data_IF_776153507785
#
_entry.id   IF_776153507785
#
_cell.length_a   1.000
_cell.length_b   1.000
_cell.length_c   1.000
_cell.angle_alpha   90.00
_cell.angle_beta   90.00
_cell.angle_gamma   90.00
#
_symmetry.space_group_name_H-M   'P 1'
#
loop_
_entity.id
_entity.type
_entity.pdbx_description
1 polymer ?
#
# COMPACT_ATOMS: atom_id res chain seq x y z
N UNK A 1 -7.36 16.90 -8.53
CA UNK A 1 -7.41 15.96 -9.34
C UNK A 1 -7.21 14.54 -8.55
N UNK A 2 -7.57 13.25 -9.48
CA UNK A 2 -7.00 12.19 -8.92
C UNK A 2 -6.11 11.77 -9.74
N UNK A 3 -4.93 10.99 -8.85
CA UNK A 3 -3.82 10.15 -9.74
C UNK A 3 -4.18 8.80 -9.54
N UNK A 4 -3.89 7.82 -10.58
CA UNK A 4 -3.53 6.72 -10.86
C UNK A 4 -2.16 6.35 -10.84
N UNK A 5 -1.53 5.32 -9.72
CA UNK A 5 -0.64 4.81 -9.59
C UNK A 5 -0.73 3.05 -9.29
N UNK A 6 0.18 2.66 -10.55
CA UNK A 6 0.43 0.88 -10.31
C UNK A 6 1.84 0.52 -10.42
N UNK A 7 1.78 -0.46 -9.41
CA UNK A 7 3.17 -0.99 -9.62
C UNK A 7 3.11 -2.87 -9.31
N UNK A 8 3.87 -3.17 -10.01
CA UNK A 8 3.36 -4.74 -9.34
C UNK A 8 4.91 -5.39 -9.21
N UNK A 9 4.77 -6.24 -9.12
CA UNK A 9 6.21 -7.39 -8.81
C UNK A 9 6.15 -8.94 -8.88
N UNK A 10 7.10 -9.88 -9.36
CA UNK A 10 7.02 -10.93 -9.19
C UNK A 10 7.98 -11.16 -7.83
N UNK A 11 7.40 -12.23 -6.88
CA UNK A 11 7.97 -12.73 -6.13
C UNK A 11 7.78 -14.55 -6.03
N UNK A 12 9.22 -14.59 -6.09
CA UNK A 12 9.37 -15.88 -5.84
C UNK A 12 9.43 -16.79 -4.88
N UNK A 13 7.95 -16.55 -4.35
CA UNK A 13 6.96 -17.26 -3.03
C UNK A 13 5.60 -17.76 -3.77
N UNK A 14 5.31 -18.69 -2.66
CA UNK A 14 3.90 -19.12 -3.10
C UNK A 14 2.65 -18.18 -2.65
N UNK A 15 1.77 -18.28 -3.32
CA UNK A 15 0.73 -17.52 -3.06
C UNK A 15 0.04 -17.22 -1.39
N UNK A 16 0.52 -18.61 -0.77
CA UNK A 16 -0.08 -18.67 0.56
C UNK A 16 1.55 -17.64 1.17
N UNK A 17 2.15 -17.85 0.94
CA UNK A 17 3.69 -16.85 1.51
C UNK A 17 3.46 -15.64 1.56
N UNK A 18 2.95 -15.26 0.11
CA UNK A 18 2.64 -13.76 0.07
C UNK A 18 1.55 -13.34 0.53
N UNK A 19 0.45 -13.99 0.80
CA UNK A 19 -0.96 -13.58 1.63
C UNK A 19 -0.40 -13.46 2.53
N UNK A 20 0.22 -14.86 3.31
CA UNK A 20 0.41 -14.71 4.83
C UNK A 20 1.13 -13.42 5.09
N UNK A 21 1.90 -13.12 4.38
CA UNK A 21 2.74 -11.67 4.82
C UNK A 21 1.74 -10.26 4.61
N UNK A 22 1.29 -10.08 3.79
CA UNK A 22 0.81 -8.95 3.13
C UNK A 22 -0.63 -8.37 3.61
N UNK A 23 -1.55 -9.89 3.99
CA UNK A 23 -2.48 -9.95 4.71
C UNK A 23 -2.36 -9.48 6.12
N UNK A 24 -1.17 -9.48 6.97
CA UNK A 24 -0.70 -9.06 8.08
C UNK A 24 -0.51 -7.25 8.11
N UNK A 25 -1.59 -6.57 8.15
CA UNK A 25 -1.56 -5.08 8.16
C UNK A 25 -0.27 -4.27 8.92
N UNK A 26 -0.24 -4.98 10.59
CA UNK A 26 0.81 -4.62 11.59
C UNK A 26 2.38 -4.71 10.90
N UNK A 27 2.48 -5.21 9.41
CA UNK A 27 3.50 -5.52 9.07
C UNK A 27 3.95 -4.72 8.08
N UNK A 28 2.61 -4.03 7.51
CA UNK A 28 3.57 -3.13 6.39
C UNK A 28 4.56 -2.32 6.63
N UNK A 29 4.83 -1.53 7.73
CA UNK A 29 5.93 -0.95 8.17
C UNK A 29 7.26 -1.17 7.76
N UNK A 30 7.29 -2.42 7.57
CA UNK A 30 8.66 -3.36 7.43
C UNK A 30 8.95 -3.45 6.20
N UNK A 31 8.03 -3.42 5.24
CA UNK A 31 8.38 -3.21 3.71
C UNK A 31 7.97 -1.64 3.00
N UNK A 32 6.64 -1.15 3.58
CA UNK A 32 5.95 0.39 3.19
C UNK A 32 7.43 1.50 3.94
N UNK A 33 8.57 2.01 3.40
CA UNK A 33 9.25 3.12 3.66
C UNK A 33 8.28 4.41 4.30
N UNK A 34 7.20 4.35 3.69
CA UNK A 34 6.57 5.13 3.82
C UNK A 34 5.73 5.62 4.63
N UNK A 35 5.12 4.76 4.95
CA UNK A 35 4.35 3.80 6.47
C UNK A 35 5.33 4.09 7.55
N UNK A 36 5.51 4.89 8.24
CA UNK A 36 6.28 4.94 9.07
C UNK A 36 5.49 4.37 10.72
N UNK A 37 4.50 4.13 10.48
CA UNK A 37 3.51 3.87 11.79
C UNK A 37 2.66 3.87 11.64
N UNK A 38 1.52 2.10 12.14
CA UNK A 38 0.65 1.92 11.59
C UNK A 38 -0.62 1.65 13.00
N UNK A 39 -1.32 2.80 13.30
CA UNK A 39 -2.20 2.44 14.34
C UNK A 39 -3.78 2.06 13.89
N UNK A 40 -4.20 1.00 14.48
CA UNK A 40 -5.30 0.44 14.43
C UNK A 40 -6.49 0.81 15.33
N UNK A 41 -7.46 1.64 14.46
CA UNK A 41 -8.98 2.56 14.91
C UNK A 41 -9.91 2.08 15.25
N UNK A 42 -9.88 0.15 15.28
CA UNK A 42 -10.99 -0.32 14.80
C UNK A 42 -10.14 -2.25 16.02
N UNK A 43 -11.31 -2.98 16.82
CA UNK A 43 -11.01 -4.09 16.93
C UNK A 43 -10.25 -5.18 16.16
N UNK A 44 -10.76 -5.15 15.23
CA UNK A 44 -10.86 -6.34 14.00
C UNK A 44 -9.27 -5.69 13.55
N UNK A 45 -8.05 -6.38 13.08
CA UNK A 45 -7.00 -6.01 12.65
C UNK A 45 -6.96 -6.90 11.28
N UNK A 46 -8.08 -7.40 10.66
CA UNK A 46 -8.02 -7.79 8.94
C UNK A 46 -9.77 -8.04 8.90
N UNK A 47 -9.40 -8.14 7.67
CA UNK A 47 -11.21 -7.93 6.92
C UNK A 47 -11.47 -6.69 6.71
N UNK A 48 -13.02 -6.49 6.53
CA UNK A 48 -13.59 -6.10 5.85
C UNK A 48 -13.90 -4.86 7.07
N UNK A 49 -14.08 -3.66 7.21
CA UNK A 49 -14.30 -3.01 8.21
C UNK A 49 -13.22 -2.46 9.07
N UNK A 50 -11.62 -2.96 9.23
CA UNK A 50 -10.81 -2.70 9.76
C UNK A 50 -10.56 -1.43 9.32
N UNK A 51 -10.21 -0.36 10.12
CA UNK A 51 -9.46 0.79 10.41
C UNK A 51 -7.94 0.82 10.85
N UNK A 52 -7.59 1.80 10.06
CA UNK A 52 -6.38 2.05 10.34
C UNK A 52 -5.65 4.01 9.98
N UNK A 53 -4.86 3.93 10.85
CA UNK A 53 -4.07 5.24 10.63
C UNK A 53 -2.26 5.40 10.75
N UNK A 54 -2.06 5.87 9.62
CA UNK A 54 -0.66 5.62 8.91
C UNK A 54 0.00 7.11 9.12
N UNK A 55 1.06 6.70 9.79
CA UNK A 55 1.48 8.23 9.54
C UNK A 55 2.83 8.44 8.64
N UNK A 56 2.45 8.90 7.59
CA UNK A 56 3.08 8.97 6.22
C UNK A 56 4.09 9.56 5.99
N UNK A 57 5.03 9.04 5.74
CA UNK A 57 6.50 10.16 5.87
C UNK A 57 6.95 10.58 4.13
N UNK A 58 6.86 11.43 3.70
CA UNK A 58 7.67 11.77 1.98
C UNK A 58 8.43 13.17 2.16
N UNK A 59 9.78 12.45 2.40
CA UNK A 59 10.92 13.40 2.19
C UNK A 59 10.28 14.40 3.52
N UNK A 60 10.40 15.60 3.78
CA UNK A 60 9.98 16.46 4.40
C UNK A 60 8.44 16.99 4.94
N UNK A 61 7.61 15.95 4.43
CA UNK A 61 6.23 15.93 4.70
C UNK A 61 5.90 15.01 5.31
N UNK A 62 4.84 15.07 6.57
CA UNK A 62 4.60 14.54 7.30
C UNK A 62 2.64 14.54 7.17
N UNK A 63 1.86 13.57 7.03
CA UNK A 63 0.88 13.50 7.38
C UNK A 63 0.33 12.26 8.10
N UNK A 64 -0.96 12.24 8.22
CA UNK A 64 -1.87 11.05 8.68
C UNK A 64 -2.65 10.56 7.58
N UNK A 65 -2.39 9.26 7.03
CA UNK A 65 -3.46 8.95 6.12
C UNK A 65 -4.20 8.10 7.29
N UNK A 66 -5.92 7.92 7.02
CA UNK A 66 -6.62 6.92 7.28
C UNK A 66 -7.17 6.55 6.17
N UNK A 67 -7.31 5.24 6.41
CA UNK A 67 -7.70 4.03 5.76
C UNK A 67 -8.72 3.17 6.30
N UNK A 68 -10.02 2.41 5.61
CA UNK A 68 -10.65 1.64 6.10
C UNK A 68 -10.58 0.36 4.88
N UNK A 69 -10.86 -0.53 5.59
CA UNK A 69 -10.82 -1.67 4.53
C UNK A 69 -11.84 -1.72 4.15
N UNK A 70 -11.98 -1.65 2.74
CA UNK A 70 -13.70 -2.48 1.80
C UNK A 70 -13.56 -3.50 1.34
N UNK A 71 -12.30 -3.94 0.77
CA UNK A 71 -12.67 -5.23 0.50
C UNK A 71 -11.27 -6.47 0.65
N UNK A 72 -12.02 -7.64 1.00
CA UNK A 72 -10.70 -8.13 1.82
C UNK A 72 -11.50 -9.81 1.62
N UNK A 73 -10.93 -10.50 0.35
CA UNK A 73 -10.64 -11.72 -0.52
C UNK A 73 -9.61 -12.60 -0.31
N UNK A 74 -9.64 -13.26 0.37
CA UNK A 74 -8.24 -14.35 0.86
C UNK A 74 -7.81 -14.41 -0.60
N UNK A 75 -6.42 -14.16 -0.44
CA UNK A 75 -5.74 -15.28 -1.51
C UNK A 75 -5.94 -13.89 -2.65
N UNK A 76 -6.74 -12.93 -3.14
CA UNK A 76 -7.07 -12.34 -4.24
C UNK A 76 -7.03 -11.22 -4.22
N UNK A 77 -7.48 -10.15 -3.09
CA UNK A 77 -7.38 -8.73 -2.91
C UNK A 77 -7.94 -8.33 -1.61
N UNK A 78 -6.74 -7.34 -1.25
CA UNK A 78 -7.73 -6.20 -0.09
C UNK A 78 -7.37 -4.82 -1.08
N UNK A 79 -8.54 -4.22 -0.49
CA UNK A 79 -8.68 -2.72 -1.19
C UNK A 79 -9.44 -2.24 0.02
N UNK A 80 -8.89 -0.59 -0.23
CA UNK A 80 -9.26 0.12 1.04
C UNK A 80 -9.89 1.51 0.16
N UNK A 81 -10.12 2.43 1.52
CA UNK A 81 -11.22 3.43 1.14
C UNK A 81 -9.82 4.62 1.77
N UNK A 82 -9.40 5.70 1.46
CA UNK A 82 -8.62 6.91 1.77
C UNK A 82 -9.52 7.49 2.76
N UNK A 83 -9.05 8.36 3.48
CA UNK A 83 -10.38 9.00 4.03
C UNK A 83 -9.77 9.99 5.30
N UNK A 84 -10.00 11.62 4.62
CA UNK A 84 -9.48 12.57 5.65
C UNK A 84 -8.47 13.30 4.21
N UNK A 85 -7.37 14.15 4.46
CA UNK A 85 -6.28 14.64 3.83
C UNK A 85 -5.88 14.11 2.55
N UNK A 86 -5.76 12.92 2.52
CA UNK A 86 -5.78 11.81 1.25
C UNK A 86 -7.00 11.31 1.22
N UNK A 87 -7.59 11.53 -0.04
CA UNK A 87 -8.77 10.44 -0.46
C UNK A 87 -8.41 9.74 -1.51
N UNK A 88 -9.34 8.45 -1.65
CA UNK A 88 -9.74 7.81 -2.62
C UNK A 88 -9.52 6.45 -2.76
N UNK A 89 -8.96 5.49 -3.44
CA UNK A 89 -9.20 4.14 -3.29
C UNK A 89 -7.92 2.85 -3.77
N UNK A 90 -7.39 2.09 -2.57
CA UNK A 90 -6.28 1.81 -2.90
C UNK A 90 -6.68 -0.67 -3.19
N UNK A 91 -5.66 -1.02 -3.99
CA UNK A 91 -6.31 -2.41 -4.14
C UNK A 91 -4.79 -3.05 -4.44
N UNK A 92 -4.80 -4.11 -3.11
CA UNK A 92 -3.42 -4.77 -3.75
C UNK A 92 -4.50 -6.04 -4.17
N UNK A 93 -3.46 -6.96 -5.32
CA UNK A 93 -4.09 -8.20 -5.91
C UNK A 93 -3.26 -8.91 -6.17
N UNK A 94 -3.33 -10.23 -5.79
CA UNK A 94 -2.68 -11.63 -5.59
C UNK A 94 -2.86 -12.31 -6.83
N UNK A 95 -1.84 -12.75 -7.29
CA UNK A 95 -1.98 -13.58 -8.74
C UNK A 95 -1.13 -14.51 -8.74
N UNK A 96 -1.76 -15.86 -8.46
CA UNK A 96 -0.76 -16.93 -8.72
C UNK A 96 -0.04 -17.19 -10.08
N UNK A 97 1.53 -17.50 -10.34
CA UNK A 97 1.48 -17.69 -11.51
C UNK A 97 2.06 -19.17 -11.68
N UNK A 98 2.77 -19.78 -10.70
CA UNK A 98 2.88 -21.01 -10.39
C UNK A 98 2.64 -21.45 -9.00
N UNK A 99 2.94 -22.39 -8.55
CA UNK A 99 3.54 -23.26 -6.87
C UNK A 99 4.63 -22.01 -6.31
N UNK A 100 5.65 -21.74 -6.42
CA UNK A 100 6.83 -21.24 -6.33
C UNK A 100 6.57 -19.44 -6.73
N UNK A 101 5.93 -19.11 -7.62
CA UNK A 101 5.76 -17.49 -8.03
C UNK A 101 4.38 -17.02 -7.84
N UNK A 102 4.42 -15.59 -7.50
CA UNK A 102 3.17 -14.97 -7.09
C UNK A 102 3.27 -13.82 -7.47
N UNK A 103 2.64 -13.20 -8.76
CA UNK A 103 2.40 -11.72 -8.90
C UNK A 103 1.48 -10.74 -8.28
N UNK A 104 1.97 -9.98 -7.83
CA UNK A 104 1.54 -9.18 -6.33
C UNK A 104 1.48 -7.27 -7.40
N UNK A 105 0.36 -6.93 -7.19
CA UNK A 105 -0.08 -5.10 -7.90
C UNK A 105 -1.08 -5.03 -7.26
N UNK A 106 -0.17 -3.42 -6.88
CA UNK A 106 -0.78 -2.64 -6.08
C UNK A 106 -1.15 -1.38 -6.85
N UNK A 107 -2.54 -1.10 -6.90
CA UNK A 107 -2.95 0.38 -7.18
C UNK A 107 -3.49 1.02 -6.37
N UNK A 108 -3.30 2.39 -6.44
CA UNK A 108 -4.00 3.67 -5.81
C UNK A 108 -4.14 4.68 -6.51
N UNK A 109 -5.74 4.84 -7.04
CA UNK A 109 -6.76 6.09 -7.47
C UNK A 109 -6.55 6.82 -6.48
N UNK A 110 -5.64 8.18 -6.34
CA UNK A 110 -5.87 9.34 -5.29
C UNK A 110 -5.98 10.52 -5.13
N UNK A 111 -6.94 11.09 -4.70
CA UNK A 111 -6.57 12.67 -4.45
C UNK A 111 -5.56 12.60 -3.49
N UNK A 112 -4.33 13.46 -3.99
CA UNK A 112 -3.26 13.54 -2.62
C UNK A 112 -2.87 15.16 -3.01
N UNK A 113 -2.44 15.67 -1.31
CA UNK A 113 -2.57 17.47 -1.62
C UNK A 113 -1.16 17.68 -2.18
N UNK A 114 -0.68 17.46 -3.34
CA UNK A 114 0.85 17.52 -3.97
C UNK A 114 1.26 19.22 -3.66
N UNK A 115 -0.03 20.05 -3.78
CA UNK A 115 0.14 21.40 -3.37
C UNK A 115 1.50 21.54 -1.87
N UNK A 116 1.19 20.43 -0.98
CA UNK A 116 2.49 20.45 0.20
C UNK A 116 3.85 20.00 -0.49
N UNK A 117 3.86 19.93 -1.84
CA UNK A 117 5.34 20.05 -2.04
C UNK A 117 5.64 21.15 -2.82
N UNK A 118 4.98 21.95 -3.46
CA UNK A 118 4.84 23.24 -3.88
C UNK A 118 4.55 23.60 -4.95
N UNK A 119 5.11 24.67 -5.58
CA UNK A 119 4.09 24.41 -7.18
C UNK A 119 4.23 23.50 -8.16
N UNK A 120 5.57 23.23 -7.90
CA UNK A 120 5.90 21.13 -9.26
C UNK A 120 5.43 20.54 -8.20
N UNK A 121 4.61 20.43 -7.88
CA UNK A 121 3.77 19.08 -6.68
C UNK A 121 3.15 18.02 -7.62
N UNK A 122 2.44 19.50 -8.34
CA UNK A 122 1.40 18.45 -9.04
C UNK A 122 2.08 17.25 -10.08
N UNK A 123 2.99 17.83 -10.60
CA UNK A 123 3.82 17.49 -11.83
C UNK A 123 4.81 16.55 -11.15
N UNK A 124 5.13 16.33 -10.23
CA UNK A 124 6.59 15.48 -9.76
C UNK A 124 5.83 14.45 -8.80
N UNK A 125 4.55 14.52 -8.19
CA UNK A 125 4.39 13.70 -7.05
C UNK A 125 4.07 12.34 -7.50
N UNK A 126 3.71 12.10 -8.74
CA UNK A 126 2.91 10.82 -8.81
C UNK A 126 4.84 9.74 -9.31
N UNK A 127 4.97 10.92 -10.09
CA UNK A 127 6.13 9.63 -10.37
C UNK A 127 7.30 9.79 -9.01
N UNK A 128 7.71 10.50 -7.62
CA UNK A 128 7.83 10.22 -6.75
C UNK A 128 7.15 8.92 -5.93
N UNK A 129 5.81 9.22 -5.53
CA UNK A 129 5.40 8.04 -5.40
C UNK A 129 5.30 6.85 -5.93
N UNK A 130 5.27 6.86 -7.21
CA UNK A 130 5.52 5.59 -8.00
C UNK A 130 6.79 4.92 -7.46
N UNK A 131 8.19 6.01 -7.85
CA UNK A 131 9.26 5.24 -6.96
C UNK A 131 9.56 4.59 -5.86
N UNK A 132 9.03 5.21 -4.57
CA UNK A 132 8.62 4.78 -3.34
C UNK A 132 8.12 3.34 -3.45
N UNK A 133 6.90 3.46 -4.20
CA UNK A 133 6.09 2.13 -3.72
C UNK A 133 6.64 1.09 -4.97
N UNK A 134 7.45 1.30 -5.76
CA UNK A 134 8.67 0.32 -6.30
C UNK A 134 9.40 -0.16 -5.27
N UNK A 135 10.15 0.62 -4.72
CA UNK A 135 10.94 0.73 -3.87
C UNK A 135 10.50 -0.77 -2.43
N UNK A 136 9.26 0.06 -2.03
CA UNK A 136 8.65 -0.70 -1.16
C UNK A 136 8.30 -2.15 -1.51
N UNK A 137 7.88 -2.16 -2.74
CA UNK A 137 7.76 -3.51 -3.48
C UNK A 137 9.23 -4.72 -3.59
N UNK A 138 10.23 -4.13 -3.71
CA UNK A 138 11.38 -4.90 -3.89
C UNK A 138 11.79 -4.97 -2.05
N UNK A 139 11.03 -4.05 -1.37
CA UNK A 139 11.37 -4.74 0.08
C UNK A 139 10.48 -5.28 0.78
N UNK A 140 9.60 -5.67 0.31
CA UNK A 140 8.25 -6.64 0.12
C UNK A 140 8.99 -8.41 -0.18
N UNK A 141 9.18 -7.89 -1.63
CA UNK A 141 9.81 -9.63 -2.15
C UNK A 141 11.09 -9.99 -1.24
N UNK A 142 12.41 -9.10 -1.00
CA UNK A 142 13.30 -9.51 0.02
C UNK A 142 13.09 -9.71 1.13
N UNK A 143 11.86 -9.31 1.98
CA UNK A 143 11.86 -10.15 2.91
C UNK A 143 10.90 -10.99 3.25
N UNK A 144 10.05 -11.88 1.99
CA UNK A 144 9.50 -12.89 1.62
C UNK A 144 10.67 -13.81 1.21
N UNK A 145 11.15 -13.46 0.18
CA UNK A 145 12.70 -14.94 -0.51
C UNK A 145 13.81 -14.52 0.36
N UNK A 146 13.69 -13.82 1.60
CA UNK A 146 15.17 -14.94 2.40
C UNK A 146 14.81 -16.07 2.98
#
# INVERSE_FOLDING_TARGET
MSKTITVEIKIDASLDEVWNEVSKIENHSNWMKDAVNIDFQSESKSGVGTKIKVLTKIGPIKLYDYMTFTKWEEKKIIGVDHVGIVTGKGEMEFNKIDEKTTKFKWTETLKFPFYLFGPIGEIVGKPILEFIWKENLNNLKHEIEK
#
